data_IF_180441639157
#
_entry.id   IF_180441639157
#
_cell.length_a   1.000
_cell.length_b   1.000
_cell.length_c   1.000
_cell.angle_alpha   90.00
_cell.angle_beta   90.00
_cell.angle_gamma   90.00
#
_symmetry.space_group_name_H-M   'P 1'
#
loop_
_entity.id
_entity.type
_entity.pdbx_description
1 polymer ?
#
# COMPACT_ATOMS: atom_id res chain seq x y z
N UNK A 1 4.83 -18.33 2.59
CA UNK A 1 3.78 -19.15 2.09
C UNK A 1 4.19 -20.21 0.99
N UNK A 2 3.79 -21.24 0.69
CA UNK A 2 3.90 -22.18 -0.40
C UNK A 2 2.96 -21.58 -1.43
N UNK A 3 3.16 -21.49 -2.86
CA UNK A 3 1.96 -20.92 -3.73
C UNK A 3 2.55 -22.02 -5.16
N UNK A 4 1.16 -22.06 -6.36
CA UNK A 4 1.90 -22.62 -7.17
C UNK A 4 1.72 -21.10 -8.19
N UNK A 5 2.50 -21.54 -9.08
CA UNK A 5 3.19 -20.78 -10.31
C UNK A 5 3.21 -21.60 -11.28
N UNK A 6 3.10 -20.84 -12.57
CA UNK A 6 3.18 -21.52 -14.25
C UNK A 6 4.45 -21.07 -14.26
N UNK A 7 5.47 -21.64 -14.64
CA UNK A 7 6.91 -21.17 -14.73
C UNK A 7 7.36 -22.14 -16.43
N UNK A 8 7.67 -20.99 -17.18
CA UNK A 8 7.88 -21.78 -18.18
C UNK A 8 7.07 -22.81 -18.86
N UNK A 9 6.13 -22.65 -18.52
CA UNK A 9 4.98 -23.89 -18.78
C UNK A 9 4.79 -24.96 -18.04
N UNK A 10 5.03 -24.66 -16.66
CA UNK A 10 4.79 -25.98 -16.08
C UNK A 10 4.76 -25.54 -14.62
N UNK A 11 3.76 -25.93 -13.93
CA UNK A 11 2.99 -25.80 -12.77
C UNK A 11 4.55 -26.22 -11.33
N UNK A 12 4.60 -24.94 -10.76
CA UNK A 12 6.03 -25.36 -9.91
C UNK A 12 5.11 -24.66 -8.71
N UNK A 13 5.74 -25.04 -7.23
CA UNK A 13 5.32 -25.04 -5.79
C UNK A 13 6.36 -23.96 -5.52
N UNK A 14 6.58 -22.68 -4.90
CA UNK A 14 7.18 -22.05 -4.44
C UNK A 14 7.20 -21.47 -3.26
N UNK A 15 7.95 -21.32 -2.44
CA UNK A 15 8.00 -20.36 -1.02
C UNK A 15 8.09 -19.08 -1.33
N UNK A 16 6.87 -18.81 -1.51
CA UNK A 16 7.03 -17.19 -1.22
C UNK A 16 7.23 -16.22 -0.21
N UNK A 17 8.10 -15.03 -0.11
CA UNK A 17 8.18 -14.76 0.72
C UNK A 17 8.01 -13.22 0.50
N UNK A 18 7.00 -12.34 1.76
CA UNK A 18 6.90 -11.23 0.83
C UNK A 18 6.92 -10.10 2.94
N UNK A 19 7.73 -9.29 2.29
CA UNK A 19 7.98 -8.03 3.31
C UNK A 19 7.55 -6.62 2.60
N UNK A 20 6.85 -6.12 3.27
CA UNK A 20 6.58 -4.71 2.52
C UNK A 20 5.70 -4.71 0.83
N UNK A 21 5.10 -6.02 0.86
CA UNK A 21 4.50 -6.35 0.11
C UNK A 21 3.25 -7.12 0.53
N UNK A 22 2.39 -7.11 -0.79
CA UNK A 22 0.68 -7.86 -0.03
C UNK A 22 0.52 -8.63 -1.31
N UNK A 23 -0.54 -9.69 -1.42
CA UNK A 23 -0.76 -10.55 -2.21
C UNK A 23 -1.93 -9.52 -3.34
N UNK A 24 -1.08 -10.09 -4.57
CA UNK A 24 -2.30 -9.59 -5.55
C UNK A 24 -2.95 -10.81 -6.93
N UNK A 25 -3.45 -11.62 -6.29
CA UNK A 25 -4.49 -12.60 -6.41
C UNK A 25 -5.20 -12.31 -7.43
N UNK A 26 -4.87 -12.63 -9.16
CA UNK A 26 -6.59 -12.69 -9.98
C UNK A 26 -7.29 -13.25 -9.78
N UNK A 27 -8.14 -13.37 -10.42
CA UNK A 27 -9.73 -14.04 -10.03
C UNK A 27 -9.40 -15.46 -10.40
N UNK A 28 -10.49 -16.66 -9.59
CA UNK A 28 -10.17 -18.04 -9.99
C UNK A 28 -9.31 -18.50 -8.82
N UNK A 29 -8.52 -17.74 -8.40
CA UNK A 29 -7.51 -18.41 -6.81
C UNK A 29 -8.38 -19.08 -5.88
N UNK A 30 -7.51 -20.29 -5.54
CA UNK A 30 -8.12 -20.89 -4.10
C UNK A 30 -7.86 -20.28 -3.19
N UNK A 31 -7.26 -19.49 -3.23
CA UNK A 31 -6.55 -18.55 -1.67
C UNK A 31 -7.33 -17.15 -1.42
N UNK A 32 -8.37 -17.35 -2.51
CA UNK A 32 -9.12 -15.40 -2.06
C UNK A 32 -10.12 -16.46 -1.86
N UNK A 33 -10.80 -15.06 -0.67
CA UNK A 33 -12.05 -15.69 0.02
C UNK A 33 -13.24 -15.58 -1.15
N UNK A 34 -14.13 -16.66 -0.93
CA UNK A 34 -15.00 -17.09 -2.06
C UNK A 34 -15.70 -16.12 -2.33
N UNK A 35 -16.39 -14.91 -1.77
CA UNK A 35 -16.75 -13.65 -2.26
C UNK A 35 -16.13 -12.88 -3.23
N UNK A 36 -14.56 -12.87 -3.31
CA UNK A 36 -13.72 -12.01 -4.39
C UNK A 36 -13.30 -13.05 -5.36
N UNK A 37 -13.63 -14.14 -5.57
CA UNK A 37 -13.12 -15.74 -6.42
C UNK A 37 -13.28 -14.90 -7.47
N UNK A 38 -14.73 -14.44 -8.41
CA UNK A 38 -14.87 -13.67 -9.72
C UNK A 38 -14.39 -13.09 -9.93
N UNK A 39 -13.55 -11.89 -8.88
CA UNK A 39 -13.40 -10.88 -9.47
C UNK A 39 -11.53 -10.47 -8.87
N UNK A 40 -11.06 -10.89 -8.12
CA UNK A 40 -9.72 -11.11 -7.87
C UNK A 40 -9.38 -10.38 -6.36
N UNK A 41 -8.70 -10.64 -5.99
CA UNK A 41 -8.42 -10.27 -4.44
C UNK A 41 -8.14 -8.79 -4.24
N UNK A 42 -9.05 -8.57 -3.16
CA UNK A 42 -9.06 -6.91 -2.85
C UNK A 42 -7.48 -6.38 -2.10
N UNK A 43 -7.24 -5.32 -2.58
CA UNK A 43 -5.45 -4.92 -1.98
C UNK A 43 -6.13 -3.70 -1.79
N UNK A 44 -5.18 -3.13 -0.17
CA UNK A 44 -5.34 -2.03 0.06
C UNK A 44 -3.95 -1.49 -0.09
N UNK A 45 -3.58 -0.26 -0.34
CA UNK A 45 -2.84 0.69 -0.17
C UNK A 45 -2.67 1.62 0.41
N UNK A 46 -2.59 1.88 1.96
CA UNK A 46 -2.54 3.06 2.32
C UNK A 46 -1.74 4.26 2.21
N UNK A 47 -1.28 5.53 2.52
CA UNK A 47 -0.60 6.20 2.07
C UNK A 47 -0.07 6.31 3.57
N UNK A 48 -0.01 7.77 3.79
CA UNK A 48 0.42 8.34 5.18
C UNK A 48 -0.75 9.25 5.12
N UNK A 49 -0.71 10.20 6.88
CA UNK A 49 -1.39 10.82 7.06
C UNK A 49 -2.42 11.76 6.84
N UNK A 50 -1.23 12.19 5.74
CA UNK A 50 -2.28 13.25 4.96
C UNK A 50 -2.64 13.06 2.88
N UNK A 51 -2.11 12.29 2.87
CA UNK A 51 -2.28 11.69 1.62
C UNK A 51 -3.68 10.27 1.76
N UNK A 52 -3.71 9.95 0.23
CA UNK A 52 -4.58 9.29 -0.14
C UNK A 52 -4.24 7.46 0.15
N UNK A 53 -5.26 6.79 0.16
CA UNK A 53 -5.05 5.54 0.05
C UNK A 53 -5.73 4.97 -0.89
N UNK A 54 -5.42 3.72 -0.86
CA UNK A 54 -6.24 3.39 -2.52
C UNK A 54 -6.56 2.01 -2.15
N UNK A 55 -8.22 1.09 -2.87
CA UNK A 55 -8.32 0.18 -3.54
C UNK A 55 -7.80 -0.43 -4.61
N UNK A 56 -7.55 -1.65 -4.58
CA UNK A 56 -7.16 -2.13 -6.21
C UNK A 56 -7.71 -3.54 -5.93
N UNK A 57 -7.67 -4.42 -7.68
CA UNK A 57 -8.49 -5.74 -7.39
C UNK A 57 -6.84 -6.02 -8.36
N UNK A 58 -6.34 -7.62 -7.30
CA UNK A 58 -5.70 -8.31 -7.96
C UNK A 58 -6.17 -8.68 -9.25
N UNK A 59 -4.80 -9.39 -9.86
CA UNK A 59 -5.01 -9.69 -11.90
C UNK A 59 -4.27 -10.96 -11.56
N UNK A 60 -4.52 -11.42 -13.20
CA UNK A 60 -3.73 -12.71 -13.53
C UNK A 60 -1.95 -12.41 -13.62
N UNK A 61 -2.40 -10.94 -14.27
CA UNK A 61 -1.00 -10.55 -14.92
C UNK A 61 0.23 -10.38 -13.48
N UNK A 62 -0.28 -10.11 -12.65
CA UNK A 62 0.63 -10.17 -11.47
C UNK A 62 0.75 -11.49 -10.45
N UNK A 63 0.66 -12.51 -11.30
CA UNK A 63 0.97 -13.45 -11.32
C UNK A 63 2.31 -14.06 -11.85
N UNK A 64 2.52 -13.59 -13.38
CA UNK A 64 3.61 -13.30 -13.95
C UNK A 64 4.71 -12.54 -13.75
N UNK A 65 4.20 -11.51 -13.31
CA UNK A 65 5.44 -10.51 -13.38
C UNK A 65 5.83 -10.12 -11.90
N UNK A 66 5.21 -10.60 -11.23
CA UNK A 66 5.58 -10.02 -9.78
C UNK A 66 5.23 -11.07 -8.35
N UNK A 67 4.81 -12.83 -9.12
CA UNK A 67 4.85 -13.69 -7.89
C UNK A 67 3.19 -13.09 -7.54
N UNK A 68 2.41 -13.07 -8.09
CA UNK A 68 0.97 -12.06 -7.59
C UNK A 68 1.56 -10.98 -6.16
N UNK A 69 2.14 -10.10 -6.19
CA UNK A 69 2.57 -9.39 -5.61
C UNK A 69 2.85 -8.02 -5.93
N UNK A 70 2.28 -7.07 -4.98
CA UNK A 70 2.25 -5.78 -5.09
C UNK A 70 2.70 -5.09 -3.41
N UNK A 71 2.85 -3.44 -3.85
CA UNK A 71 3.35 -2.98 -2.97
C UNK A 71 2.09 -2.94 -1.40
N UNK A 72 2.58 -2.72 -0.39
CA UNK A 72 1.84 -2.85 0.60
C UNK A 72 1.26 -1.73 1.26
N UNK A 73 2.08 -0.54 0.71
CA UNK A 73 2.18 0.85 1.40
C UNK A 73 2.81 1.54 0.30
N UNK A 74 2.85 3.21 0.73
CA UNK A 74 4.16 4.03 -0.09
C UNK A 74 5.11 3.88 -0.14
N UNK A 75 5.72 3.33 1.11
CA UNK A 75 7.23 3.03 1.41
C UNK A 75 7.61 4.33 2.09
N UNK A 76 8.13 4.19 2.46
CA UNK A 76 9.27 5.57 3.14
C UNK A 76 10.62 6.05 2.37
N UNK A 77 10.83 6.96 2.23
CA UNK A 77 12.16 7.97 1.61
C UNK A 77 12.37 8.60 2.94
N UNK A 78 12.10 8.41 3.88
CA UNK A 78 13.39 9.48 5.31
C UNK A 78 13.15 8.30 6.43
N UNK A 79 14.28 7.69 6.69
CA UNK A 79 14.66 6.78 8.36
C UNK A 79 13.66 7.84 9.75
N UNK A 80 12.99 7.11 10.33
CA UNK A 80 12.43 7.70 11.50
C UNK A 80 12.89 8.65 12.37
N UNK A 81 14.42 8.37 12.72
CA UNK A 81 15.40 9.02 13.20
C UNK A 81 15.33 10.11 12.84
N UNK A 82 15.64 10.46 11.06
CA UNK A 82 15.80 11.96 10.32
C UNK A 82 14.22 12.51 10.38
N UNK A 83 13.41 11.72 9.98
CA UNK A 83 11.80 12.50 10.11
C UNK A 83 11.60 13.44 11.86
N UNK A 84 12.16 13.17 12.49
CA UNK A 84 12.17 13.03 13.83
C UNK A 84 12.98 14.15 14.42
N UNK A 85 14.20 14.74 13.88
CA UNK A 85 15.00 15.27 13.74
C UNK A 85 15.38 16.96 12.63
N UNK A 86 14.65 16.25 11.72
CA UNK A 86 14.20 17.42 10.47
C UNK A 86 12.96 18.06 10.15
N UNK A 87 12.00 17.24 9.98
CA UNK A 87 10.79 17.92 10.47
C UNK A 87 10.44 18.62 11.52
N UNK A 88 9.26 19.35 10.99
CA UNK A 88 8.82 20.44 11.96
C UNK A 88 7.42 20.37 12.01
N UNK A 89 7.16 19.93 13.18
CA UNK A 89 5.80 19.64 14.16
C UNK A 89 4.67 20.22 13.51
N UNK A 90 4.86 21.94 13.12
CA UNK A 90 3.76 22.88 13.11
C UNK A 90 3.55 22.67 11.56
N UNK A 91 4.52 22.78 11.00
CA UNK A 91 4.53 22.39 9.38
C UNK A 91 3.62 21.34 9.01
N UNK A 92 4.02 20.04 9.72
CA UNK A 92 3.01 19.08 9.84
C UNK A 92 1.49 18.97 9.80
N UNK A 93 1.17 19.96 10.89
CA UNK A 93 -0.34 19.80 11.75
C UNK A 93 -0.88 20.97 10.73
N UNK A 94 -0.49 21.93 10.31
CA UNK A 94 -0.95 23.13 8.99
C UNK A 94 -1.03 22.68 7.50
N UNK A 95 -0.32 21.87 7.68
CA UNK A 95 -0.65 20.54 6.38
C UNK A 95 -1.84 19.96 6.08
N UNK A 96 -2.06 19.31 7.21
CA UNK A 96 -3.18 18.68 7.46
C UNK A 96 -4.28 19.13 7.77
N UNK A 97 -4.33 20.35 7.89
CA UNK A 97 -5.58 21.22 8.25
C UNK A 97 -5.99 21.79 7.10
N UNK A 98 -4.88 22.06 6.14
CA UNK A 98 -5.10 22.27 5.02
C UNK A 98 -5.86 21.61 3.85
N UNK A 99 -5.83 20.22 4.12
CA UNK A 99 -5.85 19.41 3.27
C UNK A 99 -7.72 18.76 4.44
N UNK A 100 -8.06 19.44 5.07
CA UNK A 100 -9.03 18.76 6.38
C UNK A 100 -9.22 17.45 6.69
N UNK A 101 -7.99 17.41 7.47
CA UNK A 101 -7.94 15.99 7.55
C UNK A 101 -7.48 16.38 9.30
N UNK A 102 -8.50 16.25 9.92
CA UNK A 102 -8.15 15.60 11.60
C UNK A 102 -7.14 15.03 12.32
N UNK A 103 -6.23 15.85 13.20
CA UNK A 103 -5.35 14.71 13.50
C UNK A 103 -5.53 14.72 14.94
N UNK A 104 -5.71 13.37 15.67
CA UNK A 104 -5.44 13.41 17.16
C UNK A 104 -3.96 12.33 17.70
N UNK A 105 -3.14 12.89 18.12
CA UNK A 105 -2.02 12.25 18.21
C UNK A 105 -1.51 12.13 19.86
N UNK A 106 -1.01 11.49 20.59
CA UNK A 106 -1.12 11.02 21.73
C UNK A 106 0.32 11.47 22.07
N UNK A 107 1.30 11.65 20.91
CA UNK A 107 3.31 12.21 21.13
C UNK A 107 2.99 12.61 19.59
N UNK A 108 4.40 13.45 19.82
CA UNK A 108 5.16 13.96 18.95
C UNK A 108 5.29 13.00 18.05
N UNK A 109 6.42 11.85 18.69
CA UNK A 109 7.17 11.28 17.89
C UNK A 109 5.90 10.48 16.95
N UNK A 110 4.91 10.21 17.41
CA UNK A 110 3.52 9.31 16.21
C UNK A 110 3.61 10.79 15.01
N UNK A 111 3.71 11.90 15.53
CA UNK A 111 3.46 12.75 14.27
C UNK A 111 4.07 12.63 13.27
N UNK A 112 5.96 13.25 13.91
CA UNK A 112 6.93 13.15 13.18
C UNK A 112 7.20 11.94 12.12
N UNK A 113 7.32 10.99 13.14
CA UNK A 113 7.59 9.46 12.32
C UNK A 113 6.86 9.19 11.52
N UNK A 114 5.62 10.14 10.83
CA UNK A 114 4.65 9.07 10.10
C UNK A 114 3.86 10.48 9.19
N UNK A 115 5.17 11.47 9.33
CA UNK A 115 4.84 12.79 8.33
C UNK A 115 4.73 12.36 6.85
N UNK A 116 3.71 13.29 6.35
CA UNK A 116 3.95 12.61 4.67
C UNK A 116 4.94 12.74 3.69
N UNK A 117 5.82 13.70 4.25
CA UNK A 117 7.30 13.78 3.96
C UNK A 117 8.21 13.13 3.97
N UNK A 118 7.84 11.92 4.89
CA UNK A 118 8.64 10.81 5.33
C UNK A 118 8.53 9.99 4.39
N UNK A 119 7.44 9.79 3.24
CA UNK A 119 6.55 8.62 2.67
C UNK A 119 6.74 9.04 1.15
N UNK A 120 6.70 8.47 0.43
CA UNK A 120 7.14 8.02 -1.54
C UNK A 120 5.47 8.37 -1.46
N UNK A 121 5.42 9.07 -2.78
CA UNK A 121 4.25 9.67 -3.28
C UNK A 121 3.43 7.92 -3.20
N UNK A 122 2.49 7.69 -2.95
CA UNK A 122 1.64 6.80 -2.86
C UNK A 122 0.50 6.56 -3.90
N UNK A 123 0.56 8.04 -4.67
CA UNK A 123 0.04 7.70 -6.16
C UNK A 123 0.96 7.30 -7.22
N UNK A 124 2.07 7.62 -7.43
CA UNK A 124 3.04 7.14 -8.26
C UNK A 124 3.73 5.66 -7.99
N UNK A 125 3.09 5.17 -6.97
CA UNK A 125 3.39 3.58 -6.05
C UNK A 125 1.94 3.18 -7.16
N UNK A 126 0.84 3.21 -6.55
CA UNK A 126 -0.19 2.67 -7.59
C UNK A 126 -0.33 2.75 -9.00
N UNK A 127 0.29 3.85 -9.40
CA UNK A 127 0.28 4.17 -11.13
C UNK A 127 0.65 3.11 -11.54
N UNK A 128 2.28 2.51 -10.75
CA UNK A 128 3.10 1.98 -11.20
C UNK A 128 2.52 0.01 -11.03
N UNK A 129 2.06 0.21 -10.20
CA UNK A 129 0.95 -1.14 -9.89
C UNK A 129 0.11 -1.25 -10.98
N UNK A 130 -0.88 -0.05 -11.27
CA UNK A 130 -1.45 -0.16 -12.40
C UNK A 130 -1.45 -0.40 -13.77
N UNK A 131 -0.40 0.46 -14.08
CA UNK A 131 0.20 0.71 -15.82
C UNK A 131 0.85 -0.81 -15.81
N UNK A 132 1.52 -1.97 -15.14
CA UNK A 132 2.40 -2.92 -14.92
C UNK A 132 1.11 -4.26 -15.17
N UNK A 133 -0.16 -3.53 -14.57
CA UNK A 133 -1.19 -4.76 -14.55
C UNK A 133 -0.97 -5.58 -13.22
N UNK A 134 -0.55 -5.05 -12.31
CA UNK A 134 0.00 -6.04 -10.83
C UNK A 134 -1.36 -5.97 -10.22
N UNK A 135 -2.13 -5.02 -9.91
CA UNK A 135 -3.48 -4.67 -9.58
C UNK A 135 -4.16 -3.33 -10.04
N UNK A 136 -5.00 -3.59 -10.45
CA UNK A 136 -6.39 -2.49 -11.27
C UNK A 136 -6.72 -1.32 -10.03
N UNK A 137 -6.58 -0.73 -10.31
CA UNK A 137 -7.04 0.43 -9.61
C UNK A 137 -9.03 0.42 -9.28
N UNK A 138 -9.31 0.79 -8.54
CA UNK A 138 -10.77 0.66 -7.88
C UNK A 138 -11.55 2.10 -7.73
N UNK A 139 -10.34 2.51 -6.22
CA UNK A 139 -10.85 3.75 -5.60
C UNK A 139 -9.80 4.29 -5.10
N UNK A 140 -9.78 5.57 -5.31
CA UNK A 140 -8.89 6.48 -3.99
C UNK A 140 -9.41 6.95 -3.16
N UNK A 141 -9.52 7.35 -1.68
CA UNK A 141 -9.62 7.24 -0.55
C UNK A 141 -9.07 8.77 0.33
N UNK A 142 -9.54 9.54 0.23
CA UNK A 142 -9.28 10.99 0.59
C UNK A 142 -9.48 10.65 2.34
N UNK A 143 -8.52 11.00 2.90
CA UNK A 143 -8.47 10.83 4.59
C UNK A 143 -9.10 11.44 5.27
N UNK A 144 -10.23 11.10 6.19
CA UNK A 144 -10.58 12.68 7.17
C UNK A 144 -10.35 12.89 7.91
N UNK A 145 -9.59 11.85 9.16
CA UNK A 145 -8.91 11.88 9.97
C UNK A 145 -7.76 10.95 10.53
N UNK A 146 -7.42 10.92 11.29
CA UNK A 146 -6.16 10.27 11.51
C UNK A 146 -5.90 10.19 13.21
N UNK A 147 -5.87 9.17 14.08
CA UNK A 147 -5.22 8.70 15.24
C UNK A 147 -4.18 8.25 15.52
N UNK A 148 -3.22 8.70 15.73
CA UNK A 148 -1.40 8.48 16.56
C UNK A 148 -1.72 7.98 17.94
N UNK A 149 -0.98 6.98 18.50
CA UNK A 149 -0.91 6.40 19.68
C UNK A 149 0.65 6.84 20.40
#
# INVERSE_FOLDING_TARGET
KFEEYEINGKKKTLCVHRKGATRSFGKGRKEIPKDYRKVGCPIFIPGSMGTYSYVLVGTKQAEKVSFASTAHGAGRVLSRSFAMRNLNKEKVEQKLKEHDVLLKAGSLRGIMEEAPEAYKDVGEVVRVSHELGIGNLVAKLKPLGVVKG
#
